data_IF_132956148489
#
_entry.id   IF_132956148489
#
_cell.length_a   1.000
_cell.length_b   1.000
_cell.length_c   1.000
_cell.angle_alpha   90.00
_cell.angle_beta   90.00
_cell.angle_gamma   90.00
#
_symmetry.space_group_name_H-M   'P 1'
#
loop_
_entity.id
_entity.type
_entity.pdbx_description
1 polymer ?
#
# COMPACT_ATOMS: atom_id res chain seq x y z
N UNK A 1 9.78 10.52 -16.19
CA UNK A 1 10.02 9.86 -15.45
C UNK A 1 9.40 8.40 -14.95
N UNK A 2 9.47 7.06 -15.47
CA UNK A 2 8.67 5.96 -15.03
C UNK A 2 8.31 5.96 -13.19
N UNK A 3 7.11 6.32 -12.93
CA UNK A 3 6.75 6.06 -11.30
C UNK A 3 7.89 4.84 -10.85
N UNK A 4 8.16 3.62 -11.56
CA UNK A 4 8.40 2.46 -11.08
C UNK A 4 9.77 2.66 -10.75
N UNK A 5 10.76 3.24 -11.92
CA UNK A 5 11.75 3.82 -11.68
C UNK A 5 12.22 4.79 -10.15
N UNK A 6 11.39 5.78 -10.39
CA UNK A 6 11.31 6.68 -9.10
C UNK A 6 11.18 5.72 -7.92
N UNK A 7 10.80 4.39 -7.47
CA UNK A 7 10.51 3.70 -6.31
C UNK A 7 11.41 2.96 -6.40
N UNK A 8 11.95 2.36 -7.28
CA UNK A 8 13.53 1.80 -7.19
C UNK A 8 14.32 2.14 -6.84
N UNK A 9 14.52 3.77 -7.08
CA UNK A 9 15.82 4.47 -6.72
C UNK A 9 15.59 4.81 -5.02
N UNK A 10 14.00 5.28 -4.78
CA UNK A 10 14.17 5.27 -3.32
C UNK A 10 14.32 4.30 -2.24
N UNK A 11 13.79 3.23 -2.70
CA UNK A 11 14.06 1.69 -2.20
C UNK A 11 15.65 1.35 -2.24
N UNK A 12 16.37 1.75 -3.03
CA UNK A 12 17.73 1.91 -3.40
C UNK A 12 18.68 2.24 -2.10
N UNK A 13 17.88 3.94 -2.29
CA UNK A 13 18.52 4.97 -1.32
C UNK A 13 18.64 4.13 0.22
N UNK A 14 17.57 3.78 0.45
CA UNK A 14 17.38 3.16 2.21
C UNK A 14 17.73 1.64 2.38
N UNK A 15 18.60 1.52 1.39
CA UNK A 15 19.06 0.01 1.28
C UNK A 15 18.16 -1.13 1.98
N UNK A 16 16.86 -1.24 1.28
CA UNK A 16 15.58 -2.30 0.75
C UNK A 16 16.30 -3.35 0.08
N UNK A 17 15.96 -4.89 0.73
CA UNK A 17 16.57 -6.00 -0.15
C UNK A 17 15.76 -7.18 0.25
N UNK A 18 14.41 -7.00 -0.62
CA UNK A 18 13.54 -8.64 0.49
C UNK A 18 12.16 -7.96 -0.48
N UNK A 19 11.01 -8.54 0.65
CA UNK A 19 9.76 -8.38 -0.27
C UNK A 19 9.22 -6.81 0.56
N UNK A 20 8.78 -6.39 -0.58
CA UNK A 20 7.85 -5.23 -0.78
C UNK A 20 6.27 -5.33 -0.75
N UNK A 21 5.14 -5.00 -0.05
CA UNK A 21 3.71 -4.80 0.23
C UNK A 21 3.25 -3.07 -0.26
N UNK A 22 3.01 -3.09 -1.72
CA UNK A 22 1.80 -2.64 -1.82
C UNK A 22 0.39 -2.26 -1.01
N UNK A 23 0.05 -1.21 -0.63
CA UNK A 23 -1.23 -0.86 -0.09
C UNK A 23 -2.27 0.04 -1.14
N UNK A 24 -2.99 -0.56 -2.09
CA UNK A 24 -3.37 0.40 -2.93
C UNK A 24 -5.13 0.78 -2.47
N UNK A 25 -5.17 0.82 -1.43
CA UNK A 25 -6.79 1.12 -0.39
C UNK A 25 -6.79 2.18 -1.37
N UNK A 26 -6.11 3.23 -1.74
CA UNK A 26 -7.00 4.62 -2.25
C UNK A 26 -7.45 4.26 -3.77
N UNK A 27 -7.00 3.10 -4.64
CA UNK A 27 -7.30 3.77 -6.12
C UNK A 27 -8.32 2.11 -5.99
N UNK A 28 -8.18 0.99 -5.38
CA UNK A 28 -8.78 -0.32 -5.04
C UNK A 28 -9.84 -0.61 -3.77
N UNK A 29 -9.56 0.49 -3.24
CA UNK A 29 -10.65 0.34 -2.27
C UNK A 29 -10.11 -0.61 -1.54
N UNK A 30 -11.25 -1.32 -0.36
CA UNK A 30 -10.98 -2.43 0.39
C UNK A 30 -11.94 -3.97 -0.21
N UNK A 31 -11.05 -4.10 -1.13
CA UNK A 31 -11.44 -5.22 -2.15
C UNK A 31 -10.38 -6.80 -1.98
N UNK A 32 -10.15 -7.52 -2.33
CA UNK A 32 -9.03 -8.89 -2.65
C UNK A 32 -7.91 -8.04 -3.18
N UNK A 33 -7.82 -6.98 -4.34
CA UNK A 33 -6.90 -6.54 -5.15
C UNK A 33 -6.31 -5.46 -4.57
N UNK A 34 -6.42 -5.11 -3.03
CA UNK A 34 -5.67 -3.88 -2.53
C UNK A 34 -4.43 -4.31 -2.13
N UNK A 35 -4.15 -5.37 -1.81
CA UNK A 35 -2.65 -5.78 -1.15
C UNK A 35 -1.68 -6.64 -2.40
N UNK A 36 -0.18 -5.77 -3.01
CA UNK A 36 0.15 -6.68 -4.05
C UNK A 36 1.69 -6.41 -3.08
N UNK A 37 2.40 -8.46 -3.34
CA UNK A 37 3.19 -8.09 -2.78
C UNK A 37 4.56 -7.94 -4.03
N UNK A 38 5.59 -7.99 -3.57
CA UNK A 38 6.72 -8.30 -4.99
C UNK A 38 8.18 -8.33 -4.32
N UNK A 39 9.34 -8.97 -4.78
CA UNK A 39 10.68 -9.13 -4.42
C UNK A 39 11.78 -7.51 -5.11
N UNK A 40 11.95 -6.75 -4.27
CA UNK A 40 12.73 -5.78 -4.69
C UNK A 40 14.33 -6.49 -4.44
N UNK A 41 15.11 -6.71 -5.41
CA UNK A 41 16.74 -7.19 -5.26
C UNK A 41 17.27 -6.60 -5.11
N UNK A 42 17.10 -5.20 -4.12
CA UNK A 42 18.72 -3.52 -4.23
C UNK A 42 18.62 -2.91 -5.31
N UNK A 43 18.06 -4.07 -6.50
CA UNK A 43 18.27 -2.88 -7.80
C UNK A 43 17.29 -2.40 -8.56
N UNK A 44 16.02 -3.58 -8.69
CA UNK A 44 14.95 -2.95 -9.26
C UNK A 44 13.95 -4.31 -8.55
N UNK A 45 12.43 -3.86 -8.66
CA UNK A 45 11.65 -4.66 -8.60
C UNK A 45 11.13 -5.45 -9.31
N UNK A 46 11.27 -6.88 -9.19
CA UNK A 46 11.00 -8.29 -10.05
C UNK A 46 9.46 -8.13 -10.49
N UNK A 47 9.44 -8.14 -11.90
CA UNK A 47 7.81 -8.10 -12.15
C UNK A 47 7.23 -9.32 -12.38
N UNK A 48 7.99 -10.17 -12.27
CA UNK A 48 7.44 -11.81 -12.18
C UNK A 48 7.08 -11.97 -10.56
N UNK A 49 7.56 -11.45 -9.42
CA UNK A 49 6.95 -11.54 -8.07
C UNK A 49 5.68 -10.96 -7.90
N UNK A 50 5.29 -10.28 -9.17
CA UNK A 50 4.34 -9.43 -8.58
C UNK A 50 3.13 -9.95 -8.93
N UNK A 51 2.06 -10.65 -7.18
CA UNK A 51 1.31 -10.61 -7.18
C UNK A 51 0.15 -10.15 -6.17
N UNK A 52 -1.06 -10.39 -6.50
CA UNK A 52 -2.15 -9.96 -5.17
C UNK A 52 -1.85 -10.60 -4.14
N UNK A 53 -1.93 -10.00 -2.64
CA UNK A 53 -2.26 -11.29 -1.40
C UNK A 53 -3.04 -10.81 -0.48
N UNK A 54 -4.52 -11.99 0.09
CA UNK A 54 -5.27 -11.21 0.52
C UNK A 54 -5.08 -11.75 2.22
N UNK A 55 -4.09 -12.30 2.22
CA UNK A 55 -3.63 -12.78 3.91
C UNK A 55 -2.93 -11.98 4.49
N UNK A 56 -3.26 -11.14 4.69
CA UNK A 56 -2.42 -9.84 5.54
C UNK A 56 -2.88 -9.21 7.24
N UNK A 57 -1.40 -9.70 7.86
CA UNK A 57 -1.77 -9.92 8.98
C UNK A 57 -2.72 -8.49 9.43
N UNK A 58 -2.97 -8.41 10.44
CA UNK A 58 -4.15 -7.31 11.50
C UNK A 58 -3.10 -6.45 12.08
N UNK A 59 -1.58 -6.48 12.03
CA UNK A 59 -0.68 -5.60 12.45
C UNK A 59 -0.33 -4.89 11.22
N UNK A 60 -0.08 -5.00 10.45
CA UNK A 60 0.34 -4.22 8.57
C UNK A 60 -1.16 -3.63 8.50
N UNK A 61 -2.63 -3.90 8.72
CA UNK A 61 -3.75 -3.72 9.10
C UNK A 61 -3.75 -2.50 8.99
N UNK A 62 -3.34 -2.69 10.89
CA UNK A 62 -3.20 -1.24 11.93
C UNK A 62 -2.29 0.02 11.45
N UNK A 63 -1.15 -0.62 11.01
CA UNK A 63 -0.07 0.29 10.06
C UNK A 63 -0.94 1.17 8.58
N UNK A 64 -1.04 0.48 8.10
CA UNK A 64 -1.49 1.33 7.00
C UNK A 64 -2.94 1.76 7.71
N UNK A 65 -3.49 1.48 8.46
CA UNK A 65 -5.22 2.86 8.82
C UNK A 65 -4.31 3.97 9.59
N UNK A 66 -3.26 3.88 10.73
CA UNK A 66 -2.85 4.64 11.13
C UNK A 66 -2.01 5.86 9.72
N UNK A 67 -1.13 5.56 8.85
CA UNK A 67 -1.03 6.18 7.69
C UNK A 67 -2.02 6.88 6.90
N UNK A 68 -3.16 5.90 6.48
CA UNK A 68 -4.64 6.68 5.82
C UNK A 68 -4.85 8.06 6.54
N UNK A 69 -5.14 7.16 8.28
CA UNK A 69 -5.93 8.74 9.24
C UNK A 69 -4.97 9.69 9.40
N UNK A 70 -3.46 9.47 9.48
CA UNK A 70 -2.40 10.85 9.63
C UNK A 70 -2.56 11.60 7.91
N UNK A 71 -3.15 10.96 7.09
CA UNK A 71 -3.08 11.31 5.47
C UNK A 71 -4.21 11.69 4.97
N UNK A 72 -5.18 12.54 5.73
CA UNK A 72 -6.72 12.11 5.58
C UNK A 72 -7.09 13.07 4.04
N UNK A 73 -6.24 13.72 3.65
CA UNK A 73 -6.79 14.40 2.36
C UNK A 73 -6.68 13.34 1.47
N UNK A 74 -5.52 11.82 1.23
CA UNK A 74 -5.36 11.53 0.59
C UNK A 74 -7.06 10.35 0.36
N UNK A 75 -7.95 10.77 1.45
CA UNK A 75 -9.01 10.28 1.46
C UNK A 75 -9.96 10.23 -0.04
N UNK A 76 -9.59 11.99 0.28
CA UNK A 76 -10.76 12.97 -0.50
C UNK A 76 -11.04 12.26 -2.06
N UNK A 77 -9.37 12.27 -2.12
CA UNK A 77 -9.14 11.88 -3.94
C UNK A 77 -9.45 10.31 -4.07
N UNK A 78 -9.98 9.67 -3.33
CA UNK A 78 -10.24 7.96 -3.39
C UNK A 78 -11.47 7.61 -3.59
N UNK A 79 -11.43 6.39 -4.15
CA UNK A 79 -12.50 5.54 -4.66
C UNK A 79 -13.30 4.61 -3.32
N UNK A 80 -13.03 4.97 -2.36
CA UNK A 80 -13.54 4.88 -0.73
C UNK A 80 -14.86 5.78 -0.77
N UNK A 81 -15.60 4.82 0.31
CA UNK A 81 -17.31 5.17 0.35
C UNK A 81 -16.93 6.57 1.52
N UNK A 82 -18.14 7.09 1.72
CA UNK A 82 -17.99 7.83 3.15
C UNK A 82 -18.19 7.13 4.02
N UNK A 83 -18.80 6.12 4.05
CA UNK A 83 -18.59 4.88 5.38
C UNK A 83 -17.10 4.36 5.52
N UNK A 84 -16.28 3.99 4.23
CA UNK A 84 -14.83 3.45 4.31
C UNK A 84 -13.94 4.85 5.13
N UNK A 85 -14.48 5.88 4.37
CA UNK A 85 -13.52 7.50 5.27
C UNK A 85 -13.70 7.46 6.31
N UNK A 86 -15.10 7.16 6.84
CA UNK A 86 -15.65 7.63 8.11
C UNK A 86 -14.78 6.54 9.34
N UNK A 87 -14.35 5.04 8.75
CA UNK A 87 -13.97 3.95 9.53
C UNK A 87 -12.50 4.56 9.37
N UNK A 88 -12.19 4.38 8.49
CA UNK A 88 -10.34 5.14 8.67
C UNK A 88 -9.80 6.32 9.37
N UNK A 89 -10.98 7.50 9.82
CA UNK A 89 -10.96 8.90 10.26
C UNK A 89 -11.34 8.10 11.77
N UNK A 90 -11.86 7.07 12.05
CA UNK A 90 -11.94 6.39 13.37
C UNK A 90 -10.63 5.48 13.78
N UNK A 91 -9.79 5.47 13.04
CA UNK A 91 -8.85 4.08 12.96
C UNK A 91 -9.54 3.09 13.06
N UNK A 92 -10.51 2.26 12.32
CA UNK A 92 -11.23 1.37 12.53
C UNK A 92 -11.18 0.46 11.24
N UNK A 93 -10.40 -1.04 11.91
CA UNK A 93 -10.03 -1.64 10.97
C UNK A 93 -11.57 -1.77 9.59
N UNK A 94 -10.33 -2.12 8.48
CA UNK A 94 -11.34 -2.09 6.87
C UNK A 94 -11.09 -3.53 6.30
#
# INVERSE_FOLDING_TARGET
MDQKEALEKDLKQIGVNGKILFDLLLSHGNTPDRFFEAFFNGEKISEESLKSTESISKKIKEISIDFYHSQQHFLENSVLSKAQKFLIRRKKLL
#
